data_IF_700580593175
#
_entry.id   IF_700580593175
#
_cell.length_a   1.000
_cell.length_b   1.000
_cell.length_c   1.000
_cell.angle_alpha   90.00
_cell.angle_beta   90.00
_cell.angle_gamma   90.00
#
_symmetry.space_group_name_H-M   'P 1'
#
loop_
_entity.id
_entity.type
_entity.pdbx_description
1 polymer ?
#
# COMPACT_ATOMS: atom_id res chain seq x y z
N UNK A 1 -7.32 25.22 6.37
CA UNK A 1 -6.74 23.94 6.96
C UNK A 1 -7.17 22.92 6.44
N UNK A 2 -6.23 22.24 5.67
CA UNK A 2 -6.53 21.03 5.02
C UNK A 2 -7.12 20.07 6.39
N UNK A 3 -8.51 19.66 5.67
CA UNK A 3 -9.25 18.76 6.48
C UNK A 3 -8.90 17.12 6.15
N UNK A 4 -7.36 16.89 6.48
CA UNK A 4 -7.09 15.42 6.27
C UNK A 4 -7.82 14.32 7.27
N UNK A 5 -8.86 13.48 5.79
CA UNK A 5 -9.60 12.04 6.03
C UNK A 5 -8.32 11.15 7.35
N UNK A 6 -8.60 10.99 8.25
CA UNK A 6 -8.16 9.73 8.82
C UNK A 6 -8.71 8.91 8.42
N UNK A 7 -8.35 8.07 7.69
CA UNK A 7 -9.06 6.58 7.35
C UNK A 7 -8.93 5.46 8.30
N UNK A 8 -9.44 4.67 8.42
CA UNK A 8 -9.44 3.74 10.07
C UNK A 8 -8.66 2.46 8.62
N UNK A 9 -8.52 1.24 9.13
CA UNK A 9 -7.55 0.08 8.65
C UNK A 9 -8.60 -0.46 7.51
N UNK A 10 -10.10 -0.37 7.91
CA UNK A 10 -10.96 -1.55 6.65
C UNK A 10 -10.93 -0.53 5.63
N UNK A 11 -11.03 0.66 5.66
CA UNK A 11 -11.12 1.52 4.65
C UNK A 11 -10.09 1.83 4.23
N UNK A 12 -8.70 2.06 4.51
CA UNK A 12 -7.15 1.89 3.99
C UNK A 12 -7.26 0.42 3.11
N UNK A 13 -7.76 -0.33 3.49
CA UNK A 13 -7.55 -1.94 2.56
C UNK A 13 -8.54 -1.89 1.75
N UNK A 14 -9.91 -0.97 1.57
CA UNK A 14 -11.18 -1.13 0.43
C UNK A 14 -10.18 -0.39 -0.30
N UNK A 15 -9.97 0.67 0.00
CA UNK A 15 -9.26 1.70 -0.86
C UNK A 15 -7.89 1.19 -1.53
N UNK A 16 -6.92 0.35 -1.04
CA UNK A 16 -5.75 -0.58 -1.49
C UNK A 16 -6.60 -1.36 -2.42
N UNK A 17 -7.61 -2.17 -2.09
CA UNK A 17 -8.73 -3.13 -3.28
C UNK A 17 -9.16 -1.92 -4.33
N UNK A 18 -9.78 -1.13 -4.43
CA UNK A 18 -10.20 -0.08 -4.69
C UNK A 18 -9.37 0.08 -6.10
N UNK A 19 -8.13 0.69 -5.51
CA UNK A 19 -7.19 1.12 -6.77
C UNK A 19 -6.42 0.00 -7.30
N UNK A 20 -6.73 -1.33 -7.33
CA UNK A 20 -5.81 -2.46 -7.90
C UNK A 20 -4.54 -3.06 -7.01
N UNK A 21 -3.98 -2.16 -5.88
CA UNK A 21 -3.27 -2.17 -5.13
C UNK A 21 -2.84 -3.19 -4.42
N UNK A 22 -3.13 -4.80 -5.08
CA UNK A 22 -3.25 -6.02 -4.29
C UNK A 22 -1.32 -6.53 -4.05
N UNK A 23 -0.88 -5.97 -3.98
CA UNK A 23 0.56 -6.02 -3.94
C UNK A 23 0.94 -5.28 -2.11
N UNK A 24 -0.27 -4.78 -1.83
CA UNK A 24 -0.32 -3.56 -0.74
C UNK A 24 -1.03 -4.01 0.57
N UNK A 25 -0.19 -3.81 1.40
CA UNK A 25 -1.40 -3.56 2.64
C UNK A 25 -1.10 -3.02 4.09
N UNK A 26 -2.01 -3.12 4.98
CA UNK A 26 -1.39 -2.09 5.96
C UNK A 26 -1.32 -2.66 7.17
N UNK A 27 -0.25 -2.24 7.88
CA UNK A 27 0.38 -3.43 9.23
C UNK A 27 0.99 -2.28 10.07
N UNK A 28 0.52 -2.44 11.14
CA UNK A 28 0.85 -1.48 12.26
C UNK A 28 1.14 -0.16 12.15
N UNK A 29 -0.07 0.26 11.27
CA UNK A 29 -0.67 1.94 11.06
C UNK A 29 0.23 2.18 9.45
N UNK A 30 1.12 1.35 8.91
CA UNK A 30 1.99 1.40 7.84
C UNK A 30 1.40 0.59 6.72
N UNK A 31 1.57 1.36 5.35
CA UNK A 31 1.31 0.50 4.11
C UNK A 31 2.68 -0.04 3.88
N UNK A 32 2.91 -1.37 3.69
CA UNK A 32 3.56 -1.95 3.44
C UNK A 32 3.59 -2.64 1.81
N UNK A 33 3.96 -2.77 1.43
CA UNK A 33 4.34 -3.86 -0.25
C UNK A 33 5.83 -4.73 -0.04
N UNK A 34 5.30 -6.03 -0.95
CA UNK A 34 6.93 -6.05 -1.31
C UNK A 34 7.19 -6.31 -2.73
N UNK A 35 7.57 -5.63 -3.49
CA UNK A 35 8.32 -5.54 -4.55
C UNK A 35 9.48 -6.96 -4.99
N UNK A 36 9.10 -7.22 -5.44
CA UNK A 36 10.33 -8.48 -6.35
C UNK A 36 11.12 -7.42 -7.91
N UNK A 37 12.31 -6.92 -7.48
CA UNK A 37 12.47 -6.55 -9.00
C UNK A 37 13.24 -7.57 -9.61
N UNK A 38 12.97 -8.64 -10.95
CA UNK A 38 14.13 -9.24 -11.47
C UNK A 38 15.31 -8.24 -11.46
N UNK A 39 16.07 -9.83 -11.19
CA UNK A 39 17.44 -9.48 -10.44
C UNK A 39 18.55 -8.49 -11.42
N UNK A 40 19.56 -8.39 -10.65
CA UNK A 40 20.39 -7.02 -11.17
C UNK A 40 21.13 -7.72 -12.24
N UNK A 41 21.11 -6.83 -13.44
CA UNK A 41 21.28 -6.64 -14.71
C UNK A 41 23.28 -7.65 -14.65
N UNK A 42 22.98 -8.83 -14.61
CA UNK A 42 24.94 -9.45 -14.67
C UNK A 42 25.23 -9.12 -16.34
N UNK A 43 26.21 -8.22 -16.43
CA UNK A 43 26.92 -8.10 -18.11
C UNK A 43 27.75 -9.03 -18.05
#
# INVERSE_FOLDING_TARGET
MSNLRTYSDDEVRAKLAELGLTEWYLEDGWIRRKYNTDGWPQT
#
